data_IF_069819954136
#
_entry.id   IF_069819954136
#
_cell.length_a   1.000
_cell.length_b   1.000
_cell.length_c   1.000
_cell.angle_alpha   90.00
_cell.angle_beta   90.00
_cell.angle_gamma   90.00
#
_symmetry.space_group_name_H-M   'P 1'
#
loop_
_entity.id
_entity.type
_entity.pdbx_description
1 polymer ?
#
# COMPACT_ATOMS: atom_id res chain seq x y z
N UNK A 1 -17.24 15.26 -12.61
CA UNK A 1 -15.38 14.33 -12.91
C UNK A 1 -15.67 13.05 -12.62
N UNK A 2 -15.17 12.61 -13.58
CA UNK A 2 -15.17 10.80 -13.67
C UNK A 2 -14.08 10.29 -12.70
N UNK A 3 -14.13 9.24 -11.97
CA UNK A 3 -12.68 8.58 -10.97
C UNK A 3 -11.77 8.71 -11.67
N UNK A 4 -10.59 9.26 -11.42
CA UNK A 4 -9.16 8.77 -12.35
C UNK A 4 -8.63 7.36 -11.29
N UNK A 5 -8.28 6.28 -12.05
CA UNK A 5 -7.63 5.06 -11.91
C UNK A 5 -5.99 5.83 -11.23
N UNK A 6 -5.90 5.03 -10.20
CA UNK A 6 -4.74 5.57 -9.50
C UNK A 6 -3.40 4.59 -10.44
N UNK A 7 -2.04 5.21 -9.89
CA UNK A 7 -1.00 4.50 -10.27
C UNK A 7 -0.90 3.49 -8.74
N UNK A 8 -0.41 2.07 -8.97
CA UNK A 8 0.35 1.88 -7.35
C UNK A 8 1.61 1.15 -7.74
N UNK A 9 2.54 1.70 -6.79
CA UNK A 9 3.89 0.95 -6.60
C UNK A 9 4.16 0.52 -5.50
N UNK A 10 4.66 -0.63 -5.58
CA UNK A 10 5.50 -1.25 -4.34
C UNK A 10 6.38 -0.83 -3.88
N UNK A 11 6.97 -0.54 -2.62
CA UNK A 11 7.56 -0.45 -1.47
C UNK A 11 8.03 -0.97 -0.69
N UNK A 12 9.48 -1.67 -0.31
CA UNK A 12 10.25 -2.46 0.58
C UNK A 12 11.22 -2.00 0.99
N UNK A 13 11.75 -2.35 2.48
CA UNK A 13 12.53 -1.69 3.31
C UNK A 13 13.28 -3.29 2.61
N UNK A 14 14.96 -3.16 3.09
CA UNK A 14 15.80 -3.88 2.21
C UNK A 14 15.84 -4.78 3.81
N UNK A 15 15.54 -5.83 3.83
CA UNK A 15 15.51 -7.25 4.91
C UNK A 15 14.97 -6.78 6.24
N UNK A 16 14.99 -7.51 7.11
CA UNK A 16 14.49 -7.23 8.80
C UNK A 16 15.02 -6.42 8.84
N UNK A 17 14.21 -5.02 9.84
CA UNK A 17 14.33 -4.34 10.92
C UNK A 17 14.83 -5.05 11.96
N UNK A 18 15.59 -4.01 13.23
CA UNK A 18 15.92 -4.37 14.24
C UNK A 18 14.90 -5.47 15.24
N UNK A 19 13.75 -5.06 15.06
CA UNK A 19 12.93 -5.80 15.60
C UNK A 19 12.34 -6.92 15.45
N UNK A 20 13.20 -7.35 14.13
CA UNK A 20 12.56 -8.53 13.82
C UNK A 20 11.59 -8.46 12.79
N UNK A 21 10.64 -7.36 12.25
CA UNK A 21 9.79 -7.12 11.76
C UNK A 21 10.13 -6.92 9.95
N UNK A 22 9.57 -7.31 8.97
CA UNK A 22 10.06 -6.58 7.67
C UNK A 22 8.68 -5.26 7.96
N UNK A 23 8.71 -4.47 6.69
CA UNK A 23 8.49 -3.15 6.61
C UNK A 23 8.25 -3.10 5.19
N UNK A 24 6.71 -2.85 4.71
CA UNK A 24 6.60 -2.94 3.40
C UNK A 24 5.83 -1.76 3.28
N UNK A 25 5.47 -1.17 2.00
CA UNK A 25 4.17 -0.37 1.55
C UNK A 25 4.22 -0.52 0.14
N UNK A 26 2.45 -0.04 -0.15
CA UNK A 26 1.73 0.58 -1.43
C UNK A 26 2.23 2.11 -1.50
N UNK A 27 2.70 2.98 -2.86
CA UNK A 27 2.23 4.33 -2.80
C UNK A 27 0.83 3.66 -3.91
N UNK A 28 0.16 4.88 -3.59
CA UNK A 28 -0.96 4.56 -4.38
C UNK A 28 -1.28 6.35 -4.87
N UNK A 29 -1.33 6.86 -6.21
CA UNK A 29 -0.48 8.34 -7.03
C UNK A 29 -1.46 8.34 -8.23
N UNK A 30 -1.61 9.67 -7.71
CA UNK A 30 -2.58 10.14 -9.18
C UNK A 30 -3.91 10.02 -9.70
N UNK A 31 -4.86 9.67 -8.26
CA UNK A 31 -6.15 9.52 -8.07
C UNK A 31 -7.03 10.58 -7.73
N UNK A 32 -7.97 10.54 -8.90
CA UNK A 32 -9.25 11.33 -8.38
C UNK A 32 -10.71 10.96 -8.30
N UNK A 33 -11.43 11.50 -7.44
CA UNK A 33 -11.54 12.06 -5.85
C UNK A 33 -10.87 11.70 -4.84
N UNK A 34 -10.86 12.03 -4.06
CA UNK A 34 -9.71 11.77 -2.69
C UNK A 34 -10.32 9.98 -1.99
N UNK A 35 -12.01 10.48 -1.78
CA UNK A 35 -12.65 9.28 -1.20
C UNK A 35 -13.86 8.74 -1.49
N UNK A 36 -14.28 7.82 -1.92
CA UNK A 36 -13.79 6.46 -1.01
C UNK A 36 -12.43 5.64 -1.68
N UNK A 37 -11.60 5.26 -0.95
CA UNK A 37 -10.21 4.60 -0.98
C UNK A 37 -10.49 3.71 -0.43
N UNK A 38 -9.73 2.38 -0.74
CA UNK A 38 -9.81 1.13 0.47
C UNK A 38 -8.90 0.96 -0.11
N UNK A 39 -7.48 0.71 0.72
CA UNK A 39 -6.44 -0.25 0.83
C UNK A 39 -6.10 -1.19 2.01
N UNK A 40 -6.50 -2.80 1.29
CA UNK A 40 -6.11 -3.61 2.31
C UNK A 40 -4.83 -4.24 1.88
N UNK A 41 -3.95 -5.26 2.93
CA UNK A 41 -3.43 -6.19 2.68
C UNK A 41 -3.54 -7.91 2.60
N UNK A 42 -2.96 -8.47 1.95
CA UNK A 42 -2.94 -10.09 1.95
C UNK A 42 -2.50 -10.44 3.58
N UNK A 43 -1.83 -10.26 4.13
CA UNK A 43 -1.56 -10.45 5.53
C UNK A 43 -2.31 -9.55 6.60
N UNK A 44 -2.63 -10.53 7.51
CA UNK A 44 -3.35 -9.88 8.88
C UNK A 44 -3.05 -10.94 10.05
N UNK A 45 -3.29 -10.52 11.26
CA UNK A 45 -3.31 -11.41 12.39
C UNK A 45 -1.93 -10.86 13.47
N UNK A 46 -1.70 -11.82 14.17
CA UNK A 46 -1.06 -11.34 15.38
C UNK A 46 0.45 -11.09 15.14
N UNK A 47 0.47 -9.82 15.32
CA UNK A 47 1.84 -9.27 15.29
C UNK A 47 1.87 -8.49 13.40
N UNK A 48 0.67 -8.49 12.50
CA UNK A 48 0.42 -7.75 11.34
C UNK A 48 -0.25 -6.48 11.70
N UNK A 49 0.50 -4.92 11.52
CA UNK A 49 -0.07 -3.41 11.50
C UNK A 49 -0.50 -3.17 10.51
N UNK A 50 -1.27 -2.31 10.31
CA UNK A 50 -1.85 -1.54 8.99
C UNK A 50 -1.38 -0.35 9.21
N UNK A 51 -1.12 0.40 8.43
CA UNK A 51 -1.48 2.43 8.82
C UNK A 51 -1.75 2.74 7.45
N UNK A 52 -3.01 3.14 6.63
CA UNK A 52 -3.21 4.11 5.86
C UNK A 52 -3.09 5.54 5.98
N UNK A 53 -1.70 5.79 5.17
CA UNK A 53 -2.18 7.53 5.63
C UNK A 53 -2.85 8.32 4.73
N UNK A 54 -3.07 9.28 5.25
CA UNK A 54 -4.03 10.65 4.84
C UNK A 54 -3.52 10.81 3.38
N UNK A 55 -4.48 11.01 2.37
CA UNK A 55 -4.30 11.45 1.08
C UNK A 55 -3.97 12.98 1.24
N UNK A 56 -2.15 13.15 0.22
CA UNK A 56 -2.07 14.85 0.29
C UNK A 56 -2.68 15.07 -1.79
N UNK A 57 -2.95 15.92 -1.50
CA UNK A 57 -2.98 16.71 -3.14
C UNK A 57 -1.51 16.79 -3.77
N UNK A 58 -1.12 16.26 -4.90
CA UNK A 58 -0.07 17.14 -5.63
C UNK A 58 -0.02 18.51 -5.59
N UNK A 59 1.48 19.44 -6.56
CA UNK A 59 1.46 20.53 -6.58
C UNK A 59 0.58 20.94 -7.53
N UNK A 60 0.20 20.57 -8.40
CA UNK A 60 -0.65 20.85 -9.42
C UNK A 60 -2.50 21.09 -8.91
N UNK A 61 -2.34 20.77 -7.69
CA UNK A 61 -3.89 21.00 -7.41
C UNK A 61 -4.96 19.80 -7.81
N UNK A 62 -4.67 19.35 -8.55
CA UNK A 62 -5.45 18.07 -9.21
C UNK A 62 -5.83 16.46 -9.04
N UNK A 63 -5.08 15.91 -8.35
CA UNK A 63 -4.38 14.67 -8.21
C UNK A 63 -4.14 14.64 -6.81
N UNK A 64 -4.68 13.33 -6.22
CA UNK A 64 -4.20 12.69 -4.80
C UNK A 64 -3.54 11.64 -5.04
N UNK A 65 -2.63 11.64 -4.05
CA UNK A 65 -1.12 10.31 -3.94
C UNK A 65 -1.54 10.36 -1.85
N UNK A 66 -1.26 8.74 -1.55
CA UNK A 66 -1.03 8.26 -0.85
C UNK A 66 -0.55 7.07 -0.44
N UNK A 67 -0.51 6.38 0.85
CA UNK A 67 0.49 5.15 0.59
C UNK A 67 -0.47 4.48 2.12
N UNK A 68 -0.08 3.26 1.75
CA UNK A 68 -0.58 2.61 3.10
C UNK A 68 1.02 1.61 3.35
N UNK A 69 1.35 1.09 4.63
CA UNK A 69 2.27 0.76 5.52
C UNK A 69 1.61 -0.90 5.65
N UNK A 70 2.40 -1.88 5.76
CA UNK A 70 2.30 -3.09 6.27
C UNK A 70 3.45 -2.97 7.23
N UNK A 71 3.74 -3.69 8.56
CA UNK A 71 4.53 -4.08 9.47
C UNK A 71 4.26 -5.54 9.67
N UNK A 72 5.59 -6.71 9.55
CA UNK A 72 4.60 -7.67 10.03
C UNK A 72 5.79 -8.78 10.34
N UNK A 73 5.87 -9.46 11.13
CA UNK A 73 7.02 -10.86 11.45
C UNK A 73 7.88 -11.24 10.49
N UNK A 74 9.53 -10.84 10.36
CA UNK A 74 9.56 -11.88 9.20
C UNK A 74 9.85 -12.77 8.74
N UNK A 75 9.27 -13.87 9.93
CA UNK A 75 9.04 -15.52 9.73
C UNK A 75 7.48 -15.24 8.91
N UNK A 76 6.57 -14.20 9.29
CA UNK A 76 5.48 -14.36 7.92
C UNK A 76 5.47 -13.80 6.80
N UNK A 77 6.93 -12.66 6.39
CA UNK A 77 7.33 -13.15 4.85
C UNK A 77 8.62 -12.53 4.96
N UNK A 78 9.13 -14.11 4.44
CA UNK A 78 10.68 -14.48 3.99
C UNK A 78 10.89 -13.35 2.81
N UNK A 79 12.17 -13.52 2.55
CA UNK A 79 12.85 -12.39 1.41
C UNK A 79 12.54 -12.69 0.29
N UNK A 80 12.12 -14.03 -0.26
CA UNK A 80 11.77 -14.47 -1.34
C UNK A 80 10.45 -14.75 -1.82
N UNK A 81 9.81 -14.38 -0.60
CA UNK A 81 8.46 -13.59 -1.39
C UNK A 81 7.67 -12.06 -1.12
N UNK A 82 6.51 -12.55 -1.45
CA UNK A 82 5.60 -11.06 -1.66
C UNK A 82 4.75 -11.03 -1.19
N UNK A 83 3.76 -9.80 -0.72
CA UNK A 83 2.46 -9.62 0.20
C UNK A 83 1.74 -8.68 -0.80
N UNK A 84 0.33 -8.65 -1.01
CA UNK A 84 -0.28 -8.21 -2.01
C UNK A 84 -1.13 -7.03 -1.47
N UNK A 85 -1.12 -5.36 -1.87
CA UNK A 85 -1.47 -4.72 -1.74
C UNK A 85 -2.65 -4.68 -2.16
N UNK A 86 -4.07 -4.62 -1.93
CA UNK A 86 -5.36 -4.34 -2.88
C UNK A 86 -5.79 -2.77 -2.78
N UNK A 87 -6.11 -2.04 -3.53
CA UNK A 87 -6.62 -0.92 -3.82
C UNK A 87 -7.44 -0.95 -4.30
N UNK A 88 -8.51 -0.59 -3.82
CA UNK A 88 -10.10 -0.04 -4.09
C UNK A 88 -10.22 1.36 -4.22
N UNK A 89 -10.75 2.20 -5.47
CA UNK A 89 -11.01 3.04 -5.34
C UNK A 89 -12.06 3.31 -6.44
N UNK A 90 -13.20 3.78 -5.49
CA UNK A 90 -14.46 4.30 -6.30
C UNK A 90 -14.61 2.79 -6.74
N UNK A 91 -15.46 3.29 -8.60
CA UNK A 91 -15.69 2.25 -9.19
C UNK A 91 -14.89 1.73 -9.77
N UNK A 92 -13.73 2.00 -9.87
CA UNK A 92 -12.28 1.66 -10.84
C UNK A 92 -12.09 -0.22 -10.00
N UNK A 93 -11.44 -1.03 -10.87
CA UNK A 93 -11.28 -2.31 -10.30
C UNK A 93 -10.19 -2.42 -9.88
N UNK A 94 -10.42 -3.36 -8.98
CA UNK A 94 -9.44 -3.74 -7.57
C UNK A 94 -8.03 -3.67 -8.36
N UNK A 95 -7.59 -2.99 -7.90
CA UNK A 95 -5.69 -2.98 -8.31
C UNK A 95 -4.83 -3.61 -6.90
N UNK A 96 -4.09 -4.92 -7.44
CA UNK A 96 -4.05 -5.83 -6.65
C UNK A 96 -1.68 -5.81 -6.74
N UNK A 97 -1.56 -5.30 -6.11
CA UNK A 97 0.28 -5.00 -6.81
C UNK A 97 0.93 -5.74 -5.62
N UNK A 98 2.07 -6.64 -5.96
CA UNK A 98 2.62 -7.43 -5.18
C UNK A 98 3.44 -6.38 -4.54
N UNK A 99 4.21 -6.69 -3.63
CA UNK A 99 5.32 -6.33 -2.73
C UNK A 99 5.98 -7.38 -2.67
N UNK A 100 7.46 -6.97 -2.51
CA UNK A 100 7.97 -7.89 -2.08
C UNK A 100 8.94 -7.67 -0.26
N UNK A 101 9.26 -8.69 -0.09
CA UNK A 101 9.42 -8.71 1.58
C UNK A 101 10.57 -8.73 1.68
N UNK A 102 11.70 -8.64 0.78
CA UNK A 102 13.35 -8.39 0.69
C UNK A 102 14.03 -8.15 -0.66
#
# INVERSE_FOLDING_TARGET
ASPTKPNVFPLSLRGPQPDGNVVVACLVQGFFPQEPLNVTWSESGAGVTVINFPPSQDASGGLYTTSSQLTLPAAQCPSDQSVTCHVKHYTNPIQDVAVPCG
#
